data_IF_856238470859
#
_entry.id   IF_856238470859
#
_cell.length_a   1.000
_cell.length_b   1.000
_cell.length_c   1.000
_cell.angle_alpha   90.00
_cell.angle_beta   90.00
_cell.angle_gamma   90.00
#
_symmetry.space_group_name_H-M   'P 1'
#
loop_
_entity.id
_entity.type
_entity.pdbx_description
1 polymer ?
#
# COMPACT_ATOMS: atom_id res chain seq x y z
N UNK A 1 40.93 57.25 -32.69
CA UNK A 1 40.25 56.28 -33.42
C UNK A 1 40.74 54.83 -32.04
N UNK A 2 39.66 55.19 -31.09
CA UNK A 2 40.11 53.82 -29.51
C UNK A 2 39.11 53.03 -30.03
N UNK A 3 39.99 51.88 -30.15
CA UNK A 3 39.02 50.50 -30.14
C UNK A 3 38.65 50.18 -28.88
N UNK A 4 37.50 50.23 -28.21
CA UNK A 4 36.65 49.57 -27.10
C UNK A 4 36.98 48.14 -26.97
N UNK A 5 37.37 47.41 -26.22
CA UNK A 5 37.19 45.91 -26.37
C UNK A 5 36.45 45.78 -25.12
N UNK A 6 35.56 44.96 -25.41
CA UNK A 6 34.60 44.59 -24.24
C UNK A 6 34.56 43.09 -23.64
N UNK A 7 35.52 43.02 -22.74
CA UNK A 7 35.10 41.38 -22.42
C UNK A 7 34.24 41.02 -21.53
N UNK A 8 33.37 39.96 -22.48
CA UNK A 8 31.99 39.96 -21.67
C UNK A 8 32.94 38.02 -20.65
N UNK A 9 32.54 38.46 -19.56
CA UNK A 9 33.27 37.25 -18.62
C UNK A 9 31.73 36.84 -18.29
N UNK A 10 31.78 35.90 -18.77
CA UNK A 10 30.70 34.42 -18.81
C UNK A 10 31.30 34.23 -17.06
N UNK A 11 30.68 34.07 -16.11
CA UNK A 11 30.08 34.13 -14.82
C UNK A 11 29.72 33.19 -14.90
N UNK A 12 30.05 31.13 -15.34
CA UNK A 12 29.36 29.98 -15.13
C UNK A 12 28.83 29.56 -13.85
N UNK A 13 27.74 30.14 -13.70
CA UNK A 13 27.14 29.49 -11.92
C UNK A 13 27.23 28.11 -11.92
N UNK A 14 27.98 27.82 -11.23
CA UNK A 14 28.09 26.16 -10.65
C UNK A 14 27.00 26.00 -9.57
N UNK A 15 25.13 25.88 -10.13
CA UNK A 15 24.41 25.54 -8.96
C UNK A 15 24.77 24.52 -8.29
N UNK A 16 24.77 24.73 -6.91
CA UNK A 16 25.63 22.81 -6.57
C UNK A 16 24.19 21.79 -6.57
N UNK A 17 24.55 20.85 -7.53
CA UNK A 17 23.36 20.03 -7.59
C UNK A 17 23.16 19.17 -6.21
N UNK A 18 22.30 19.72 -5.66
CA UNK A 18 21.53 18.99 -4.50
C UNK A 18 21.27 17.50 -4.93
N UNK A 19 22.56 16.43 -4.59
CA UNK A 19 22.32 15.29 -4.66
C UNK A 19 21.70 14.83 -3.83
N UNK A 20 20.32 14.18 -4.25
CA UNK A 20 19.42 13.90 -3.05
C UNK A 20 20.29 13.04 -2.50
N UNK A 21 20.57 12.97 -1.32
CA UNK A 21 21.27 11.81 -0.58
C UNK A 21 20.15 10.50 -0.23
N UNK A 22 20.28 9.36 -1.18
CA UNK A 22 20.06 7.89 -1.41
C UNK A 22 19.59 8.02 0.13
N UNK A 23 18.37 8.31 0.53
CA UNK A 23 17.38 7.78 2.23
C UNK A 23 17.86 6.24 2.42
N UNK A 24 19.14 6.16 3.14
CA UNK A 24 19.90 5.27 3.84
C UNK A 24 19.16 4.40 5.00
N UNK A 25 17.64 4.22 4.61
CA UNK A 25 17.35 3.49 5.58
C UNK A 25 18.09 2.28 5.94
N UNK A 26 18.28 2.15 6.87
CA UNK A 26 18.86 0.95 7.60
C UNK A 26 18.04 0.26 7.83
N UNK A 27 17.67 -0.71 6.34
CA UNK A 27 16.75 -1.72 6.66
C UNK A 27 16.61 -3.08 8.25
N UNK A 28 17.97 -2.83 8.54
CA UNK A 28 17.95 -3.73 9.68
C UNK A 28 17.52 -2.97 10.75
N UNK A 29 17.81 -1.42 10.72
CA UNK A 29 16.76 -1.27 12.46
C UNK A 29 15.30 -0.50 11.90
N UNK A 30 14.57 -1.17 11.89
CA UNK A 30 13.40 -0.76 11.80
C UNK A 30 12.69 0.32 12.27
N UNK A 31 12.72 -0.14 13.96
CA UNK A 31 12.52 0.57 14.90
C UNK A 31 13.45 1.99 15.64
N UNK A 32 13.87 2.65 14.11
CA UNK A 32 14.11 4.22 14.25
C UNK A 32 12.86 5.43 13.69
N UNK A 33 12.95 6.59 14.04
CA UNK A 33 12.28 7.56 13.27
C UNK A 33 13.33 8.44 13.30
N UNK A 34 13.39 9.33 12.37
CA UNK A 34 13.95 10.77 11.79
C UNK A 34 13.58 11.90 12.29
N UNK A 35 14.18 12.82 13.64
CA UNK A 35 13.69 13.91 14.04
C UNK A 35 13.90 14.93 12.85
N UNK A 36 13.27 16.49 13.30
CA UNK A 36 13.23 17.41 12.10
C UNK A 36 14.79 17.53 12.22
N UNK A 37 15.85 17.66 13.08
CA UNK A 37 16.68 18.17 12.68
C UNK A 37 17.90 16.50 11.59
N UNK A 38 17.25 16.06 11.44
CA UNK A 38 17.78 15.00 10.25
C UNK A 38 18.55 13.70 11.41
N UNK A 39 18.13 13.78 12.97
CA UNK A 39 18.83 12.35 14.10
C UNK A 39 18.28 11.54 13.86
N UNK A 40 18.66 10.66 14.10
CA UNK A 40 17.84 9.49 14.52
C UNK A 40 17.49 9.09 15.88
N UNK A 41 15.88 8.56 15.96
CA UNK A 41 15.33 8.30 17.36
C UNK A 41 15.00 7.16 17.55
N UNK A 42 15.26 6.17 18.45
CA UNK A 42 14.50 5.19 18.66
C UNK A 42 13.06 5.19 18.53
N UNK A 43 12.37 4.44 18.51
CA UNK A 43 10.96 3.78 18.73
C UNK A 43 10.55 3.39 20.16
N UNK A 44 10.27 4.13 21.39
CA UNK A 44 10.24 3.46 22.51
C UNK A 44 8.94 2.96 23.00
N UNK A 45 8.09 4.42 22.34
CA UNK A 45 6.64 4.94 23.02
C UNK A 45 5.47 4.57 21.56
N UNK A 46 4.25 4.66 21.77
CA UNK A 46 3.32 4.85 21.00
C UNK A 46 3.49 6.52 20.25
N UNK A 47 3.49 7.06 20.71
CA UNK A 47 4.10 8.84 20.07
C UNK A 47 4.86 8.80 19.30
N UNK A 48 6.20 8.19 19.27
CA UNK A 48 7.45 7.59 18.49
C UNK A 48 6.88 6.92 17.45
N UNK A 49 5.86 5.55 17.44
CA UNK A 49 5.99 4.79 16.54
C UNK A 49 4.83 6.06 15.52
N UNK A 50 4.19 6.50 16.03
CA UNK A 50 3.31 7.51 15.29
C UNK A 50 4.26 8.17 14.23
N UNK A 51 5.29 8.73 14.50
CA UNK A 51 6.31 9.46 13.95
C UNK A 51 6.64 8.39 12.55
N UNK A 52 7.32 7.41 13.03
CA UNK A 52 7.91 6.46 12.50
C UNK A 52 6.91 6.21 11.53
N UNK A 53 5.69 5.55 11.60
CA UNK A 53 4.79 5.54 10.38
C UNK A 53 3.85 6.24 9.93
N UNK A 54 4.64 7.47 10.21
CA UNK A 54 4.47 8.58 9.14
C UNK A 54 5.27 8.76 7.92
N UNK A 55 6.96 8.60 8.72
CA UNK A 55 7.90 8.81 7.63
C UNK A 55 7.83 7.49 6.61
N UNK A 56 7.31 6.00 7.28
CA UNK A 56 6.68 4.79 6.50
C UNK A 56 5.81 5.34 5.06
N UNK A 57 4.72 5.76 5.34
CA UNK A 57 4.22 6.06 4.89
C UNK A 57 3.51 7.13 3.70
N UNK A 58 4.56 7.93 4.30
CA UNK A 58 5.03 9.23 3.18
C UNK A 58 5.72 8.67 2.03
N UNK A 59 7.22 7.62 2.18
CA UNK A 59 7.98 6.88 1.69
C UNK A 59 7.44 6.01 0.65
N UNK A 60 6.39 5.38 1.24
CA UNK A 60 5.07 4.68 0.36
C UNK A 60 4.52 5.23 -0.79
N UNK A 61 4.23 6.64 -0.38
CA UNK A 61 3.93 7.52 -1.33
C UNK A 61 4.87 8.20 -2.62
N UNK A 62 5.34 8.73 -1.92
CA UNK A 62 6.53 8.79 -2.86
C UNK A 62 6.61 7.75 -3.95
N UNK A 63 6.64 6.58 -3.95
CA UNK A 63 7.22 5.31 -4.70
C UNK A 63 5.82 4.86 -5.30
N UNK A 64 5.15 4.83 -4.55
CA UNK A 64 3.59 4.28 -5.62
C UNK A 64 2.45 5.42 -5.78
N UNK A 65 3.16 6.58 -5.93
CA UNK A 65 1.88 7.67 -5.62
C UNK A 65 1.36 7.80 -4.48
N UNK A 66 0.18 9.10 -4.42
CA UNK A 66 -0.76 9.46 -3.23
C UNK A 66 -1.80 8.02 -2.65
N UNK A 67 -1.84 7.78 -2.07
CA UNK A 67 -2.90 6.75 -1.46
C UNK A 67 -4.29 7.69 -1.66
N UNK A 68 -5.12 6.47 -2.18
CA UNK A 68 -6.69 6.87 -2.31
C UNK A 68 -7.29 7.97 -1.15
N UNK A 69 -8.23 8.95 -1.65
CA UNK A 69 -8.70 9.76 -0.75
C UNK A 69 -10.28 8.70 -0.72
N UNK A 70 -10.20 8.73 0.81
CA UNK A 70 -10.93 7.51 1.53
C UNK A 70 -12.58 8.34 1.77
N UNK A 71 -12.40 9.66 1.42
CA UNK A 71 -13.58 10.15 1.44
C UNK A 71 -14.96 10.02 0.44
N UNK A 72 -15.00 9.52 -0.50
CA UNK A 72 -15.37 9.02 -1.49
C UNK A 72 -15.82 7.83 -1.97
N UNK A 73 -15.14 7.06 -1.21
CA UNK A 73 -15.56 5.38 -1.53
C UNK A 73 -17.36 5.39 -1.73
N UNK A 74 -17.20 4.58 -2.64
CA UNK A 74 -18.85 4.16 -2.84
C UNK A 74 -18.92 3.28 -2.15
N UNK A 75 -20.36 2.50 -1.28
CA UNK A 75 -21.00 1.91 -0.97
C UNK A 75 -20.22 0.45 -0.92
N UNK A 76 -19.99 -0.16 -0.03
CA UNK A 76 -20.01 -1.46 -0.72
C UNK A 76 -19.98 -2.37 -1.80
N UNK A 77 -21.75 -2.17 -1.63
CA UNK A 77 -22.57 -2.73 -3.21
C UNK A 77 -22.19 -4.23 -3.34
N UNK A 78 -22.08 -5.00 -2.27
CA UNK A 78 -21.67 -6.78 -2.12
C UNK A 78 -22.82 -6.95 -3.15
N UNK A 79 -22.52 -8.38 -4.24
CA UNK A 79 -23.33 -9.36 -5.13
C UNK A 79 -22.30 -10.57 -4.58
N UNK A 80 -23.59 -11.43 -4.39
CA UNK A 80 -23.43 -13.14 -4.42
C UNK A 80 -23.71 -13.44 -5.47
N UNK A 81 -22.75 -14.18 -6.25
CA UNK A 81 -22.94 -14.75 -7.83
C UNK A 81 -23.23 -15.93 -7.56
N UNK A 82 -22.53 -16.83 -6.57
CA UNK A 82 -22.67 -18.34 -6.26
C UNK A 82 -22.54 -18.81 -5.08
N UNK A 83 -22.48 -19.92 -4.54
CA UNK A 83 -22.45 -20.34 -2.85
C UNK A 83 -21.93 -21.25 -3.15
N UNK A 84 -21.23 -22.26 -2.65
CA UNK A 84 -20.62 -23.72 -2.92
C UNK A 84 -20.33 -23.77 -1.30
N UNK A 85 -20.97 -25.24 -0.37
CA UNK A 85 -20.55 -25.60 0.50
C UNK A 85 -19.61 -26.62 0.72
N UNK A 86 -18.20 -26.28 1.86
CA UNK A 86 -17.47 -27.23 2.36
C UNK A 86 -17.20 -27.82 3.12
N UNK A 87 -17.05 -28.49 3.91
CA UNK A 87 -16.14 -29.21 5.41
C UNK A 87 -16.24 -27.94 6.18
N UNK A 88 -16.90 -27.37 7.62
CA UNK A 88 -17.22 -26.40 8.17
C UNK A 88 -16.96 -25.06 7.52
N UNK A 89 -17.11 -24.78 6.57
CA UNK A 89 -17.23 -23.12 5.69
C UNK A 89 -18.26 -23.07 4.58
N UNK A 90 -18.73 -21.90 3.91
CA UNK A 90 -19.50 -21.94 2.92
C UNK A 90 -18.67 -20.48 1.82
N UNK A 91 -18.26 -20.99 1.30
CA UNK A 91 -17.54 -20.47 0.10
C UNK A 91 -18.47 -19.24 -0.68
N UNK A 92 -18.60 -18.28 -0.80
CA UNK A 92 -19.71 -17.14 -2.03
C UNK A 92 -18.63 -16.66 -2.80
N UNK A 93 -18.65 -16.58 -3.73
CA UNK A 93 -18.22 -15.70 -4.77
C UNK A 93 -18.85 -14.41 -5.50
N UNK A 94 -18.53 -13.56 -4.64
CA UNK A 94 -18.63 -12.12 -5.05
C UNK A 94 -18.02 -11.04 -6.15
N UNK A 95 -18.94 -9.99 -5.85
CA UNK A 95 -17.97 -8.73 -6.16
C UNK A 95 -18.46 -7.73 -5.31
N UNK A 96 -17.65 -6.71 -5.04
CA UNK A 96 -18.34 -5.59 -4.55
C UNK A 96 -17.28 -3.99 -5.06
N UNK A 97 -18.28 -2.77 -5.31
CA UNK A 97 -17.64 -1.89 -5.42
C UNK A 97 -16.50 -1.32 -4.65
N UNK A 98 -15.10 -1.21 -5.12
CA UNK A 98 -13.98 -0.42 -4.73
C UNK A 98 -13.99 0.68 -5.07
N UNK A 99 -14.34 1.05 -6.22
CA UNK A 99 -14.58 2.28 -6.67
C UNK A 99 -15.81 2.88 -7.46
N UNK A 100 -15.98 4.43 -7.56
CA UNK A 100 -17.39 4.38 -8.73
C UNK A 100 -17.61 3.69 -9.67
N UNK A 101 -16.66 3.31 -10.92
CA UNK A 101 -16.94 2.51 -11.97
C UNK A 101 -16.24 0.80 -12.09
N UNK A 102 -15.50 0.60 -10.67
CA UNK A 102 -14.30 -0.33 -10.38
C UNK A 102 -15.40 -1.57 -9.33
N UNK A 103 -15.26 -2.88 -9.76
CA UNK A 103 -15.78 -3.83 -8.95
C UNK A 103 -14.62 -4.70 -8.50
N UNK A 104 -14.37 -5.52 -7.86
CA UNK A 104 -13.68 -6.30 -7.61
C UNK A 104 -14.08 -7.73 -7.44
N UNK A 105 -13.49 -8.83 -8.45
CA UNK A 105 -14.32 -9.74 -8.18
C UNK A 105 -13.43 -10.81 -6.82
N UNK A 106 -14.28 -11.35 -5.72
CA UNK A 106 -13.74 -12.31 -4.42
C UNK A 106 -14.47 -13.51 -4.71
N UNK A 107 -13.24 -14.29 -3.43
CA UNK A 107 -14.19 -15.76 -3.24
C UNK A 107 -13.92 -15.23 -1.40
N UNK A 108 -15.67 -15.48 -0.70
CA UNK A 108 -15.52 -14.98 0.91
C UNK A 108 -15.63 -16.60 1.11
N UNK A 109 -15.13 -16.91 2.27
CA UNK A 109 -14.72 -18.05 2.86
C UNK A 109 -15.46 -17.68 4.21
N UNK A 110 -16.72 -18.07 4.65
CA UNK A 110 -17.38 -18.01 5.94
C UNK A 110 -17.21 -18.82 6.81
N UNK A 111 -17.17 -19.06 7.59
CA UNK A 111 -16.83 -20.52 8.52
C UNK A 111 -18.37 -20.81 9.18
N UNK A 112 -18.80 -21.74 9.08
CA UNK A 112 -20.20 -22.43 9.23
C UNK A 112 -20.46 -22.17 10.94
N UNK A 113 -19.32 -22.20 11.90
CA UNK A 113 -19.82 -22.14 13.27
C UNK A 113 -19.79 -20.44 13.82
N UNK A 114 -20.72 -20.44 14.63
CA UNK A 114 -21.51 -19.31 14.83
C UNK A 114 -21.27 -18.57 16.45
N UNK A 115 -19.64 -19.64 16.71
CA UNK A 115 -19.35 -18.69 18.04
C UNK A 115 -19.51 -17.02 18.79
N UNK A 116 -18.71 -16.55 17.76
CA UNK A 116 -18.80 -15.03 17.73
C UNK A 116 -19.87 -14.46 16.96
N UNK A 117 -20.08 -12.90 17.25
CA UNK A 117 -21.05 -12.15 16.88
C UNK A 117 -20.14 -11.30 15.71
N UNK A 118 -18.86 -11.01 16.16
CA UNK A 118 -17.84 -10.42 15.71
C UNK A 118 -16.43 -11.65 15.84
N UNK A 119 -15.93 -11.55 14.50
CA UNK A 119 -14.97 -12.07 13.92
C UNK A 119 -13.87 -11.36 13.33
N UNK A 120 -12.54 -11.77 13.39
CA UNK A 120 -11.39 -11.63 12.98
C UNK A 120 -11.85 -12.30 11.60
N UNK A 121 -10.86 -11.02 10.76
CA UNK A 121 -11.03 -11.28 8.87
C UNK A 121 -9.41 -11.24 8.55
N UNK A 122 -9.38 -12.29 7.35
CA UNK A 122 -7.84 -12.03 6.58
C UNK A 122 -8.51 -11.52 5.41
N UNK A 123 -7.64 -10.67 5.09
CA UNK A 123 -7.33 -10.29 3.78
C UNK A 123 -5.96 -11.49 2.98
N UNK A 124 -6.77 -12.37 2.00
CA UNK A 124 -5.52 -12.97 1.00
C UNK A 124 -5.51 -12.33 -0.26
N UNK A 125 -4.52 -11.61 -0.44
CA UNK A 125 -4.26 -11.01 -1.54
C UNK A 125 -3.63 -11.96 -2.72
N UNK A 126 -3.71 -12.54 -3.56
CA UNK A 126 -3.01 -13.24 -4.66
C UNK A 126 -1.72 -13.05 -5.35
N UNK A 127 -0.60 -13.62 -5.74
CA UNK A 127 0.42 -13.08 -6.22
C UNK A 127 0.05 -12.79 -8.04
N UNK A 128 0.67 -12.49 -8.61
CA UNK A 128 0.80 -12.01 -10.69
C UNK A 128 0.29 -13.58 -10.73
N UNK A 129 -0.63 -14.03 -11.50
CA UNK A 129 -0.76 -15.29 -11.86
C UNK A 129 -2.08 -15.63 -13.04
N UNK A 130 -1.60 -16.25 -13.97
CA UNK A 130 -2.70 -16.93 -14.67
C UNK A 130 -4.02 -17.34 -14.03
N UNK A 131 -3.38 -17.84 -12.71
CA UNK A 131 -4.97 -18.44 -12.02
C UNK A 131 -5.96 -17.05 -11.08
N UNK A 132 -4.83 -15.57 -10.70
CA UNK A 132 -5.87 -14.90 -9.84
C UNK A 132 -6.05 -15.31 -8.44
N UNK A 133 -7.34 -14.93 -8.03
CA UNK A 133 -7.33 -15.26 -6.71
C UNK A 133 -7.91 -16.72 -6.24
N UNK A 134 -7.95 -17.57 -7.59
CA UNK A 134 -7.91 -19.52 -7.38
C UNK A 134 -6.43 -19.40 -6.67
N UNK A 135 -5.52 -19.11 -7.01
CA UNK A 135 -4.52 -19.77 -6.60
C UNK A 135 -4.23 -19.99 -5.43
N UNK A 136 -4.34 -18.80 -4.31
CA UNK A 136 -4.62 -19.21 -2.53
C UNK A 136 -5.83 -20.04 -1.91
N UNK A 137 -6.83 -20.58 -3.27
CA UNK A 137 -7.96 -21.24 -2.80
C UNK A 137 -7.74 -22.32 -3.25
N UNK A 138 -6.48 -23.12 -3.87
CA UNK A 138 -6.25 -24.29 -4.58
C UNK A 138 -6.26 -25.50 -3.36
N UNK A 139 -6.15 -25.23 -2.39
CA UNK A 139 -5.59 -26.25 -1.24
C UNK A 139 -7.40 -26.64 -0.39
N UNK A 140 -8.49 -26.05 -0.64
CA UNK A 140 -9.61 -25.59 0.09
C UNK A 140 -10.47 -26.62 -0.37
N UNK A 141 -10.58 -27.51 -1.53
CA UNK A 141 -11.46 -28.84 -2.01
C UNK A 141 -12.78 -28.64 -2.11
N UNK A 142 -13.37 -27.49 -2.64
CA UNK A 142 -13.94 -26.90 -3.82
C UNK A 142 -13.61 -26.74 -4.62
N UNK A 143 -14.37 -27.83 -5.42
CA UNK A 143 -14.52 -27.72 -7.17
C UNK A 143 -14.59 -26.14 -7.48
N UNK A 144 -13.82 -25.14 -8.77
CA UNK A 144 -14.09 -24.29 -9.09
C UNK A 144 -15.50 -24.74 -10.19
N UNK A 145 -16.28 -24.54 -9.97
CA UNK A 145 -17.15 -24.18 -10.64
C UNK A 145 -17.99 -23.49 -11.26
#
# INVERSE_FOLDING_TARGET
MTRLLITLSLLAGMLPRLAAEPSGIDHSRLLVYRGQAGGEHPVKTPADWAKRRRQIVDGMQQAMGPLPDRANLPTLDMRVHSQADGDGFTRLSIDFAAEKKDRLPALLYRPKTRRLAKRPAILALHPTSPLGKHRVTKKGGVPNR
#
